data_IF_593213421385
#
_entry.id   IF_593213421385
#
_cell.length_a   1.000
_cell.length_b   1.000
_cell.length_c   1.000
_cell.angle_alpha   90.00
_cell.angle_beta   90.00
_cell.angle_gamma   90.00
#
_symmetry.space_group_name_H-M   'P 1'
#
loop_
_entity.id
_entity.type
_entity.pdbx_description
1 polymer ?
#
# COMPACT_ATOMS: atom_id res chain seq x y z
N UNK A 1 -16.21 -3.70 0.86
CA UNK A 1 -16.60 -5.27 0.67
C UNK A 1 -15.73 -6.37 0.17
N UNK A 2 -14.41 -5.53 -0.43
CA UNK A 2 -13.06 -6.55 -0.43
C UNK A 2 -12.57 -6.58 0.45
N UNK A 3 -11.68 -5.78 1.08
CA UNK A 3 -11.18 -5.66 2.70
C UNK A 3 -12.10 -6.44 3.41
N UNK A 4 -13.57 -6.50 3.80
CA UNK A 4 -14.31 -7.43 5.04
C UNK A 4 -14.07 -8.90 4.30
N UNK A 5 -14.15 -9.27 2.85
CA UNK A 5 -14.02 -10.33 2.60
C UNK A 5 -12.84 -11.04 2.72
N UNK A 6 -11.76 -10.09 2.85
CA UNK A 6 -9.90 -10.51 3.33
C UNK A 6 -10.11 -10.12 4.47
N UNK A 7 -11.02 -10.13 5.63
CA UNK A 7 -10.46 -9.63 6.98
C UNK A 7 -9.95 -11.24 7.58
N UNK A 8 -9.97 -11.85 7.37
CA UNK A 8 -9.73 -13.26 7.44
C UNK A 8 -8.26 -13.27 7.66
N UNK A 9 -7.61 -12.79 6.87
CA UNK A 9 -6.35 -12.42 6.38
C UNK A 9 -5.26 -11.18 7.31
N UNK A 10 -6.56 -10.58 8.25
CA UNK A 10 -5.64 -9.64 9.07
C UNK A 10 -6.88 -8.64 9.75
N UNK A 11 -6.50 -9.21 11.13
CA UNK A 11 -7.53 -8.91 12.04
C UNK A 11 -6.86 -7.78 13.17
N UNK A 12 -5.29 -7.41 12.90
CA UNK A 12 -4.97 -5.83 13.78
C UNK A 12 -5.30 -4.65 13.22
N UNK A 13 -4.88 -4.50 12.23
CA UNK A 13 -5.81 -3.13 11.62
C UNK A 13 -5.78 -3.04 10.03
N UNK A 14 -6.36 -2.12 9.30
CA UNK A 14 -7.05 -2.27 8.25
C UNK A 14 -6.73 -0.61 7.51
N UNK A 15 -6.79 -0.48 6.34
CA UNK A 15 -6.69 1.19 5.70
C UNK A 15 -7.05 0.88 4.40
N UNK A 16 -7.67 1.92 3.79
CA UNK A 16 -8.26 2.35 2.52
C UNK A 16 -7.03 3.82 2.24
N UNK A 17 -6.04 3.63 0.94
CA UNK A 17 -6.29 5.05 0.35
C UNK A 17 -6.63 5.36 -0.71
N UNK A 18 -7.44 6.21 -1.08
CA UNK A 18 -8.22 6.51 -2.24
C UNK A 18 -7.95 7.76 -2.86
N UNK A 19 -7.48 7.80 -4.40
CA UNK A 19 -7.35 9.13 -5.05
C UNK A 19 -8.44 9.50 -6.43
N UNK A 20 -8.49 10.25 -6.77
CA UNK A 20 -9.00 11.04 -8.55
C UNK A 20 -8.40 10.94 -9.42
N UNK A 21 -8.31 10.20 -10.28
CA UNK A 21 -7.24 9.90 -11.42
C UNK A 21 -7.83 11.66 -11.89
N UNK A 22 -8.76 12.01 -11.93
CA UNK A 22 -9.29 12.84 -12.83
C UNK A 22 -9.36 14.52 -12.76
N UNK A 23 -9.19 14.12 -10.89
CA UNK A 23 -9.72 15.70 -10.70
C UNK A 23 -8.47 15.83 -9.56
N UNK A 24 -8.26 16.67 -8.10
CA UNK A 24 -6.91 17.01 -7.79
C UNK A 24 -5.86 15.68 -7.57
N UNK A 25 -4.87 15.89 -7.34
CA UNK A 25 -3.94 15.19 -7.10
C UNK A 25 -3.45 14.59 -5.52
N UNK A 26 -4.89 14.64 -4.60
CA UNK A 26 -4.95 14.40 -3.56
C UNK A 26 -5.31 13.13 -3.44
N UNK A 27 -4.42 12.44 -2.47
CA UNK A 27 -4.69 10.96 -1.74
C UNK A 27 -5.55 11.15 -0.41
N UNK A 28 -6.93 10.58 -0.92
CA UNK A 28 -7.87 10.62 0.56
C UNK A 28 -7.48 9.05 1.36
N UNK A 29 -7.06 9.09 2.60
CA UNK A 29 -6.58 7.48 3.74
C UNK A 29 -7.31 7.75 4.57
N UNK A 30 -7.90 6.91 5.27
CA UNK A 30 -8.09 6.38 6.50
C UNK A 30 -7.55 4.95 6.88
N UNK A 31 -7.43 5.00 8.04
CA UNK A 31 -6.35 3.33 8.81
C UNK A 31 -6.60 3.67 9.98
N UNK A 32 -6.48 2.36 10.58
CA UNK A 32 -6.84 2.07 12.17
C UNK A 32 -6.50 0.83 12.86
N UNK A 33 -6.77 0.62 13.99
CA UNK A 33 -6.10 -0.91 14.33
C UNK A 33 -7.39 -1.09 14.78
N UNK A 34 -7.63 -2.16 14.67
CA UNK A 34 -9.14 -2.96 14.57
C UNK A 34 -9.39 -3.59 13.13
N UNK A 35 -10.64 -3.94 13.13
CA UNK A 35 -11.57 -4.70 12.20
C UNK A 35 -12.35 -3.41 11.20
N UNK A 36 -12.65 -4.02 10.12
CA UNK A 36 -12.64 -3.40 9.35
C UNK A 36 -13.98 -2.38 9.06
N UNK A 37 -15.19 -3.62 10.44
CA UNK A 37 -16.09 -2.23 10.47
C UNK A 37 -16.00 -1.95 11.95
N UNK A 38 -14.79 -1.92 12.29
CA UNK A 38 -14.44 -0.74 13.90
C UNK A 38 -14.10 0.31 12.81
N UNK A 39 -12.93 0.48 11.97
CA UNK A 39 -12.23 1.35 11.72
C UNK A 39 -13.00 2.03 10.66
N UNK A 40 -13.64 1.54 9.61
CA UNK A 40 -15.10 2.32 9.04
C UNK A 40 -16.09 2.28 8.62
N UNK A 41 -16.76 3.71 9.02
CA UNK A 41 -18.42 4.03 9.11
C UNK A 41 -18.98 4.66 7.78
N UNK A 42 -20.14 4.68 7.40
CA UNK A 42 -20.38 5.59 6.54
C UNK A 42 -19.81 6.84 6.56
N UNK A 43 -19.38 7.47 7.45
CA UNK A 43 -18.85 8.99 7.47
C UNK A 43 -17.82 8.67 6.57
N UNK A 44 -16.73 8.35 7.40
CA UNK A 44 -15.57 7.77 7.07
C UNK A 44 -15.36 7.45 5.25
N UNK A 45 -16.25 6.55 5.19
CA UNK A 45 -16.20 5.99 3.70
C UNK A 45 -16.86 7.32 2.83
N UNK A 46 -17.44 8.29 2.76
CA UNK A 46 -18.05 9.52 2.44
C UNK A 46 -17.01 10.19 2.07
N UNK A 47 -15.80 10.45 3.59
CA UNK A 47 -14.42 11.07 2.95
C UNK A 47 -13.57 10.82 1.88
N UNK A 48 -13.57 8.92 1.69
CA UNK A 48 -12.85 8.67 0.84
C UNK A 48 -12.94 8.56 -0.63
N UNK A 49 -13.13 9.87 -1.47
CA UNK A 49 -13.33 10.28 -2.31
C UNK A 49 -12.50 9.78 -3.90
N UNK A 50 -12.92 9.27 -4.59
CA UNK A 50 -12.28 8.91 -5.60
C UNK A 50 -12.40 7.36 -6.33
N UNK A 51 -11.85 7.23 -7.86
CA UNK A 51 -11.96 6.39 -8.58
C UNK A 51 -11.06 5.25 -8.55
N UNK A 52 -9.75 5.45 -8.22
CA UNK A 52 -8.48 4.73 -7.83
C UNK A 52 -8.59 4.06 -6.44
N UNK A 53 -8.07 3.47 -5.81
CA UNK A 53 -7.83 3.06 -4.33
C UNK A 53 -6.97 1.86 -3.96
N UNK A 54 -6.56 1.66 -3.13
CA UNK A 54 -5.79 1.07 -2.33
C UNK A 54 -6.25 0.22 -0.93
N UNK A 55 -6.03 -0.73 -0.36
CA UNK A 55 -7.08 -1.13 0.55
C UNK A 55 -5.75 -2.43 1.32
N UNK A 56 -5.78 -1.83 2.39
CA UNK A 56 -4.87 -3.52 3.28
C UNK A 56 -5.48 -3.71 4.68
N UNK A 57 -5.58 -5.16 5.30
CA UNK A 57 -5.76 -5.71 6.32
C UNK A 57 -4.73 -6.20 6.51
N UNK A 58 -3.95 -5.76 7.47
CA UNK A 58 -2.88 -6.62 8.43
C UNK A 58 -2.84 -7.62 9.53
N UNK A 59 -2.14 -8.41 9.20
CA UNK A 59 -1.74 -9.28 10.57
C UNK A 59 -0.20 -9.06 10.52
N UNK A 60 0.27 -9.18 12.53
CA UNK A 60 1.03 -8.31 12.38
C UNK A 60 2.01 -9.70 12.55
N UNK A 61 3.03 -9.44 11.80
CA UNK A 61 4.25 -10.29 11.22
C UNK A 61 5.74 -9.76 12.34
N UNK A 62 5.86 -8.55 11.75
CA UNK A 62 6.84 -8.12 12.35
C UNK A 62 6.23 -6.09 12.59
N UNK A 63 7.16 -5.65 13.63
CA UNK A 63 7.13 -4.23 14.35
C UNK A 63 5.82 -3.96 15.10
N UNK A 64 5.10 -4.62 15.61
CA UNK A 64 3.75 -4.60 16.67
C UNK A 64 2.59 -4.22 16.47
N UNK A 65 1.58 -3.97 16.93
CA UNK A 65 0.60 -3.30 17.12
C UNK A 65 0.10 -2.05 17.40
N UNK A 66 1.15 -0.99 15.93
CA UNK A 66 1.01 0.48 16.25
C UNK A 66 0.41 0.92 15.26
N UNK A 67 -0.43 1.95 15.40
CA UNK A 67 -1.34 2.32 15.06
C UNK A 67 -0.39 3.21 13.36
N UNK A 68 0.58 3.92 13.21
CA UNK A 68 1.96 4.45 12.32
C UNK A 68 2.43 2.83 11.57
N UNK A 69 1.93 1.82 11.71
CA UNK A 69 2.40 0.73 10.87
C UNK A 69 1.13 0.09 10.23
N UNK A 70 -0.05 0.62 10.56
CA UNK A 70 -1.18 -0.18 9.76
C UNK A 70 -0.99 0.31 8.22
N UNK A 71 -1.62 0.28 7.20
CA UNK A 71 -1.53 0.58 5.76
C UNK A 71 -2.97 0.66 5.30
N UNK A 72 -2.41 0.98 3.89
CA UNK A 72 -1.55 1.26 3.11
C UNK A 72 -1.15 2.89 3.92
N UNK A 73 0.91 2.21 3.60
CA UNK A 73 1.69 3.71 3.59
C UNK A 73 1.55 4.79 3.06
N UNK A 74 0.94 5.72 3.09
CA UNK A 74 0.92 7.58 1.82
C UNK A 74 2.07 8.07 2.24
N UNK A 75 2.69 8.01 1.55
CA UNK A 75 3.96 9.18 1.85
C UNK A 75 3.68 10.22 0.37
N UNK A 76 4.25 11.53 1.07
CA UNK A 76 4.09 12.65 0.05
C UNK A 76 5.62 12.93 -0.30
N UNK A 77 5.79 13.55 -1.33
CA UNK A 77 7.71 13.10 -1.92
C UNK A 77 7.37 14.45 -3.12
N UNK A 78 8.55 14.76 -3.83
CA UNK A 78 8.65 15.63 -4.75
C UNK A 78 7.86 15.17 -6.02
N UNK A 79 7.91 14.40 -6.38
CA UNK A 79 7.18 13.99 -7.51
C UNK A 79 5.59 13.65 -6.95
N UNK A 80 5.08 13.84 -5.75
CA UNK A 80 3.47 13.80 -5.76
C UNK A 80 3.56 12.83 -4.44
N UNK A 81 2.44 11.90 -4.43
CA UNK A 81 1.50 11.26 -3.53
C UNK A 81 1.97 9.62 -3.62
N UNK A 82 2.75 8.76 -3.19
CA UNK A 82 2.09 7.50 -2.96
C UNK A 82 1.70 7.01 -2.23
N UNK A 83 0.51 5.77 -2.36
CA UNK A 83 0.04 4.78 -1.21
C UNK A 83 0.71 3.49 -1.64
N UNK A 84 0.66 2.47 -0.52
CA UNK A 84 1.82 1.09 -0.81
C UNK A 84 0.94 0.62 0.46
N UNK A 85 0.92 -0.77 -0.60
CA UNK A 85 -0.11 -1.71 0.28
C UNK A 85 1.13 -3.10 0.10
N UNK A 86 1.30 -3.78 1.15
CA UNK A 86 2.63 -4.78 1.35
C UNK A 86 2.05 -6.25 1.56
N UNK A 87 2.20 -6.86 1.00
CA UNK A 87 1.75 -8.45 2.11
C UNK A 87 2.98 -9.06 2.02
N UNK A 88 4.26 -9.42 2.58
CA UNK A 88 5.07 -10.22 2.76
C UNK A 88 5.95 -9.67 3.61
N UNK A 89 7.57 -10.10 3.52
CA UNK A 89 8.45 -9.67 4.31
C UNK A 89 10.25 -9.48 3.39
N UNK A 90 10.68 -8.40 3.70
CA UNK A 90 12.09 -8.11 3.05
C UNK A 90 12.77 -8.74 4.05
N UNK A 91 14.02 -9.77 3.46
CA UNK A 91 15.07 -10.37 4.58
C UNK A 91 15.97 -9.50 4.58
N UNK A 92 15.90 -8.00 3.80
CA UNK A 92 17.17 -7.28 3.84
C UNK A 92 16.72 -5.87 3.85
N UNK A 93 15.80 -6.21 4.66
CA UNK A 93 15.35 -4.55 5.24
C UNK A 93 15.95 -3.47 6.43
N UNK A 94 16.38 -4.20 6.93
CA UNK A 94 17.50 -3.52 8.02
C UNK A 94 18.23 -3.06 7.50
N UNK A 95 19.22 -3.71 6.64
CA UNK A 95 20.44 -3.20 5.94
C UNK A 95 20.04 -2.45 5.21
N UNK A 96 19.28 -2.23 4.41
CA UNK A 96 18.57 -0.97 3.41
C UNK A 96 18.19 -0.24 4.28
N UNK A 97 17.66 0.08 5.33
CA UNK A 97 17.40 0.89 6.22
C UNK A 97 18.26 1.65 6.25
N UNK A 98 19.36 1.18 7.05
CA UNK A 98 20.90 1.40 7.65
C UNK A 98 21.11 2.64 6.58
N UNK A 99 21.29 2.28 5.07
CA UNK A 99 21.95 2.84 4.42
C UNK A 99 20.99 4.32 3.59
N UNK A 100 19.65 4.11 3.75
CA UNK A 100 19.12 5.02 3.58
C UNK A 100 19.14 6.30 4.63
N UNK A 101 18.84 5.19 6.19
CA UNK A 101 19.57 6.57 7.16
C UNK A 101 20.74 7.32 7.59
N UNK A 102 21.57 6.71 6.83
CA UNK A 102 23.20 7.13 6.66
C UNK A 102 22.87 8.42 5.17
N UNK A 103 21.88 8.24 4.44
CA UNK A 103 21.97 9.57 3.46
C UNK A 103 20.51 10.40 3.80
N UNK A 104 20.38 10.53 5.35
CA UNK A 104 19.32 11.58 5.66
C UNK A 104 17.64 10.96 5.80
N UNK A 105 17.21 9.74 5.35
CA UNK A 105 16.51 9.03 5.83
C UNK A 105 15.87 9.03 7.25
N UNK A 106 14.69 9.77 7.26
CA UNK A 106 13.73 10.31 8.82
C UNK A 106 12.67 9.12 8.79
N UNK A 107 12.20 7.66 9.13
CA UNK A 107 11.38 7.01 8.85
C UNK A 107 10.46 6.78 9.97
N UNK A 108 9.35 6.89 9.86
CA UNK A 108 8.26 7.25 10.68
C UNK A 108 7.46 5.73 11.43
N UNK A 109 7.55 4.48 10.47
CA UNK A 109 7.47 3.15 10.92
C UNK A 109 8.51 2.74 11.40
N UNK A 110 8.05 1.28 11.82
CA UNK A 110 9.08 0.12 11.91
C UNK A 110 8.53 -1.29 10.78
N UNK A 111 8.10 -0.51 10.03
CA UNK A 111 7.77 -1.72 8.95
C UNK A 111 8.45 -1.51 7.75
N UNK A 112 9.03 -2.99 7.27
CA UNK A 112 9.68 -2.76 5.76
C UNK A 112 9.32 -1.93 4.73
N UNK A 113 8.11 -2.07 4.41
CA UNK A 113 7.13 -1.67 3.26
C UNK A 113 7.57 -0.05 3.41
N UNK A 114 7.89 0.50 4.19
CA UNK A 114 8.52 1.92 4.49
C UNK A 114 9.69 2.15 3.71
N UNK A 115 10.86 1.51 3.69
CA UNK A 115 12.22 0.77 3.11
C UNK A 115 11.66 0.95 1.67
N UNK A 116 11.20 0.17 1.39
CA UNK A 116 10.30 -0.21 0.03
C UNK A 116 9.99 1.10 -1.08
N UNK A 117 9.15 2.21 0.17
CA UNK A 117 8.42 3.30 -0.44
C UNK A 117 9.51 4.07 -0.23
N UNK A 118 10.46 4.03 0.13
CA UNK A 118 12.12 5.25 -0.14
C UNK A 118 12.83 4.70 -0.99
N UNK A 119 12.66 3.69 -1.24
CA UNK A 119 13.58 3.36 -2.64
C UNK A 119 12.69 3.79 -3.96
N UNK A 120 11.35 2.93 -4.16
CA UNK A 120 10.50 3.93 -4.91
C UNK A 120 10.64 5.39 -5.00
N UNK A 121 10.70 6.22 -4.12
CA UNK A 121 10.86 7.68 -4.18
C UNK A 121 12.13 7.90 -4.94
N UNK A 122 12.91 6.87 -4.58
CA UNK A 122 14.39 7.35 -5.11
C UNK A 122 14.34 7.42 -6.11
N UNK A 123 14.12 6.12 -6.92
CA UNK A 123 14.32 5.57 -8.13
C UNK A 123 13.67 6.01 -9.38
N UNK A 124 12.39 7.19 -8.91
CA UNK A 124 11.33 8.04 -9.00
C UNK A 124 12.21 9.66 -9.54
N UNK A 125 13.17 9.79 -9.07
CA UNK A 125 13.75 10.80 -9.41
C UNK A 125 14.43 10.75 -10.93
N UNK A 126 14.89 9.75 -10.68
CA UNK A 126 15.92 9.53 -11.96
C UNK A 126 14.96 8.72 -13.16
N UNK A 127 14.01 8.27 -13.15
CA UNK A 127 12.85 7.78 -14.17
C UNK A 127 11.32 8.67 -14.35
N UNK A 128 11.00 8.30 -15.63
CA UNK A 128 10.04 9.52 -16.02
C UNK A 128 8.89 8.63 -15.63
N UNK A 129 8.44 7.12 -15.16
CA UNK A 129 7.66 6.35 -15.33
C UNK A 129 7.38 5.89 -13.89
N UNK A 130 6.49 5.75 -12.76
CA UNK A 130 6.11 5.54 -11.72
C UNK A 130 6.43 3.62 -11.59
N UNK A 131 6.09 3.06 -12.97
CA UNK A 131 6.19 1.75 -12.96
C UNK A 131 7.76 1.03 -13.11
N UNK A 132 8.73 1.80 -13.69
CA UNK A 132 10.08 1.96 -13.73
C UNK A 132 11.12 2.33 -12.66
N UNK A 133 10.38 3.07 -11.82
CA UNK A 133 10.64 3.48 -10.45
C UNK A 133 10.45 1.77 -9.81
N UNK A 134 8.99 1.45 -9.59
CA UNK A 134 9.13 0.18 -8.93
C UNK A 134 10.28 -1.03 -9.49
N UNK A 135 10.06 -1.20 -10.45
CA UNK A 135 11.09 -2.15 -11.55
C UNK A 135 12.21 -2.07 -10.95
N UNK A 136 12.86 -0.90 -10.41
CA UNK A 136 14.22 -0.51 -10.62
C UNK A 136 14.37 -0.56 -8.54
N UNK A 137 13.36 -0.28 -8.17
CA UNK A 137 13.42 -0.81 -6.30
C UNK A 137 13.09 -2.09 -6.01
N UNK A 138 12.60 -3.05 -6.99
CA UNK A 138 12.60 -4.65 -6.84
C UNK A 138 13.86 -4.82 -7.53
N UNK A 139 15.03 -4.60 -7.88
CA UNK A 139 16.07 -5.04 -7.99
C UNK A 139 17.26 -5.27 -7.02
N UNK A 140 16.76 -4.31 -5.81
CA UNK A 140 17.23 -3.47 -4.43
C UNK A 140 16.68 -4.82 -3.22
N UNK A 141 15.56 -4.48 -3.17
CA UNK A 141 14.82 -5.61 -2.45
C UNK A 141 15.15 -6.88 -2.53
N UNK A 142 15.24 -7.56 -1.64
CA UNK A 142 14.94 -9.03 -1.80
C UNK A 142 14.23 -9.95 -0.69
N UNK A 143 13.44 -10.73 -0.88
CA UNK A 143 11.94 -11.05 0.08
C UNK A 143 11.56 -12.04 -0.59
N UNK A 144 10.19 -12.02 0.13
CA UNK A 144 8.94 -12.87 -0.72
C UNK A 144 8.25 -11.49 -0.14
N UNK A 145 7.28 -10.63 -1.20
CA UNK A 145 6.59 -9.99 -1.32
C UNK A 145 5.39 -9.92 -2.57
N UNK A 146 4.15 -9.19 -2.22
CA UNK A 146 3.40 -8.81 -2.96
C UNK A 146 3.36 -7.60 -2.96
N UNK A 147 3.00 -6.29 -3.66
CA UNK A 147 2.66 -5.11 -3.44
C UNK A 147 1.97 -4.59 -4.99
N UNK A 148 1.12 -3.54 -3.96
CA UNK A 148 0.13 -2.72 -4.51
C UNK A 148 0.56 -0.82 -4.21
N UNK A 149 1.21 -0.58 -5.51
CA UNK A 149 1.34 1.05 -5.35
C UNK A 149 0.40 1.54 -6.41
N UNK A 150 -0.02 2.67 -5.63
CA UNK A 150 -0.96 3.59 -6.27
C UNK A 150 -0.43 5.23 -6.09
N UNK A 151 -0.18 5.93 -7.03
CA UNK A 151 0.35 7.09 -7.34
C UNK A 151 -0.76 7.38 -7.97
N UNK A 152 -1.31 9.09 -7.78
CA UNK A 152 -2.45 9.96 -7.70
C UNK A 152 -3.27 9.03 -9.34
N UNK A 153 -2.32 8.67 -10.47
CA UNK A 153 -3.27 8.23 -11.97
C UNK A 153 -2.89 7.01 -12.12
N UNK A 154 -2.36 5.92 -11.51
CA UNK A 154 -1.45 4.34 -11.65
C UNK A 154 -1.62 3.50 -10.59
N UNK A 155 -2.41 2.77 -10.85
CA UNK A 155 -1.87 1.56 -9.81
C UNK A 155 -0.77 0.20 -10.42
N UNK A 156 -0.51 0.14 -9.78
CA UNK A 156 0.84 -1.26 -9.97
C UNK A 156 0.91 -2.26 -8.97
N UNK A 157 0.61 -3.35 -9.87
CA UNK A 157 1.32 -4.51 -9.12
C UNK A 157 2.26 -5.05 -9.23
N UNK A 158 2.95 -5.42 -8.13
CA UNK A 158 4.67 -6.11 -8.50
C UNK A 158 4.39 -7.31 -7.26
N UNK A 159 4.81 -8.18 -7.35
CA UNK A 159 5.58 -9.53 -6.44
C UNK A 159 7.02 -9.64 -6.69
N UNK A 160 7.71 -10.59 -5.94
CA UNK A 160 8.49 -11.19 -6.06
C UNK A 160 9.32 -12.01 -7.14
N UNK A 161 10.24 -12.16 -7.58
CA UNK A 161 10.81 -12.93 -8.87
C UNK A 161 10.50 -13.87 -8.79
N UNK A 162 10.51 -14.82 -7.53
CA UNK A 162 10.03 -16.50 -7.07
C UNK A 162 8.52 -16.73 -7.05
N UNK A 163 7.61 -15.36 -7.18
CA UNK A 163 6.06 -15.75 -6.95
C UNK A 163 6.03 -16.25 -6.05
N UNK A 164 6.58 -15.94 -4.50
CA UNK A 164 6.19 -16.49 -3.76
C UNK A 164 4.92 -15.81 -2.86
N UNK A 165 4.81 -14.45 -2.49
CA UNK A 165 3.55 -14.04 -2.49
C UNK A 165 2.14 -14.00 -3.62
N UNK A 166 1.37 -14.76 -3.45
CA UNK A 166 0.66 -14.31 -4.70
C UNK A 166 0.16 -13.27 -4.89
N UNK A 167 -0.54 -12.90 -6.14
CA UNK A 167 -0.89 -11.88 -7.06
C UNK A 167 -1.89 -11.79 -8.10
N UNK A 168 -2.78 -11.34 -8.33
CA UNK A 168 -4.09 -11.80 -9.26
C UNK A 168 -4.57 -10.65 -10.03
N UNK A 169 -5.50 -10.76 -11.16
CA UNK A 169 -5.67 -9.58 -11.75
C UNK A 169 -6.82 -10.08 -12.10
N UNK A 170 -7.70 -9.40 -11.31
CA UNK A 170 -9.73 -9.53 -11.80
C UNK A 170 -10.33 -8.56 -12.63
N UNK A 171 -10.80 -9.13 -13.60
CA UNK A 171 -11.67 -7.74 -14.04
C UNK A 171 -13.33 -8.37 -14.00
N UNK A 172 -14.07 -7.40 -14.30
CA UNK A 172 -15.25 -7.73 -13.72
C UNK A 172 -16.40 -6.93 -14.87
N UNK A 173 -16.80 -7.13 -15.26
CA UNK A 173 -17.95 -6.27 -16.67
C UNK A 173 -19.90 -6.91 -16.73
N UNK A 174 -19.83 -6.25 -15.37
CA UNK A 174 -21.18 -6.63 -15.14
C UNK A 174 -21.76 -4.93 -14.59
N UNK A 175 -22.74 -4.77 -14.37
CA UNK A 175 -23.58 -3.20 -14.45
C UNK A 175 -23.83 -2.98 -12.98
N UNK A 176 -24.43 -4.51 -12.29
CA UNK A 176 -25.38 -4.46 -11.45
C UNK A 176 -24.42 -5.53 -10.28
N UNK A 177 -23.94 -4.89 -9.02
CA UNK A 177 -23.40 -5.64 -8.01
C UNK A 177 -25.21 -6.37 -6.94
N UNK A 178 -25.72 -7.62 -6.98
CA UNK A 178 -26.30 -8.05 -6.49
C UNK A 178 -25.75 -8.23 -5.25
N UNK A 179 -25.69 -7.52 -4.45
CA UNK A 179 -25.89 -8.50 -2.66
C UNK A 179 -26.47 -9.30 -2.49
N UNK A 180 -26.07 -10.51 -1.95
CA UNK A 180 -27.12 -11.58 -1.38
C UNK A 180 -28.03 -10.83 0.12
N UNK A 181 -28.94 -10.63 -0.48
CA UNK A 181 -29.89 -10.28 1.06
C UNK A 181 -30.18 -11.26 1.79
N UNK A 182 -29.77 -11.58 2.71
CA UNK A 182 -29.87 -12.59 3.50
C UNK A 182 -30.66 -11.75 5.25
#
# INVERSE_FOLDING_TARGET
YGLFALQHRGQESCGIAVTDTYGERKVHSKKGLGLVNEVFDEESLQELKGNLGVGHVRYSTAGGSRAENAMPLVINYVKGILAIAHNGNLTNAIELRHELEYTGAIFQTTIDSEVIAYHIARERLNVKKAEDAVKNAMKKIKGAYALVVTSPRKLIGARDPFGLKPLCIGTVSYTHLTLPTT
#
